data_IF_976986310061
#
_entry.id   IF_976986310061
#
_cell.length_a   1.000
_cell.length_b   1.000
_cell.length_c   1.000
_cell.angle_alpha   90.00
_cell.angle_beta   90.00
_cell.angle_gamma   90.00
#
_symmetry.space_group_name_H-M   'P 1'
#
loop_
_entity.id
_entity.type
_entity.pdbx_description
1 polymer ?
#
# COMPACT_ATOMS: atom_id res chain seq x y z
N UNK A 1 15.80 31.53 28.28
CA UNK A 1 15.36 32.27 28.62
C UNK A 1 14.68 33.08 28.52
N UNK A 2 12.65 33.31 27.75
CA UNK A 2 12.37 33.03 28.61
C UNK A 2 11.01 31.75 28.38
N UNK A 3 10.11 31.34 29.03
CA UNK A 3 9.11 30.49 28.57
C UNK A 3 7.61 31.20 28.16
N UNK A 4 7.28 30.62 27.22
CA UNK A 4 6.21 30.90 26.81
C UNK A 4 5.31 29.53 27.21
N UNK A 5 4.93 29.36 28.26
CA UNK A 5 3.37 28.67 28.89
C UNK A 5 2.94 29.19 29.90
N UNK A 6 2.13 29.47 29.43
CA UNK A 6 0.58 30.45 30.06
C UNK A 6 -0.01 30.60 28.68
N UNK A 7 -0.77 30.06 28.07
CA UNK A 7 -2.04 29.65 28.98
C UNK A 7 -2.87 28.85 28.07
N UNK A 8 -3.29 27.47 28.29
CA UNK A 8 -3.90 26.73 27.26
C UNK A 8 -5.11 26.13 28.06
N UNK A 9 -5.35 26.54 29.37
CA UNK A 9 -6.11 25.87 30.79
C UNK A 9 -7.33 26.93 30.64
N UNK A 10 -7.16 28.34 30.09
CA UNK A 10 -8.49 29.04 30.27
C UNK A 10 -8.91 29.27 29.05
N UNK A 11 -8.26 28.79 27.79
CA UNK A 11 -8.94 28.35 26.60
C UNK A 11 -9.49 27.15 26.74
N UNK A 12 -9.50 26.32 26.91
CA UNK A 12 -10.54 24.65 27.39
C UNK A 12 -11.53 25.25 28.24
N UNK A 13 -11.32 25.72 29.53
CA UNK A 13 -12.16 25.93 30.09
C UNK A 13 -13.57 27.01 29.47
N UNK A 14 -13.21 28.02 28.59
CA UNK A 14 -14.20 29.31 27.95
C UNK A 14 -15.21 28.02 27.33
N UNK A 15 -14.47 26.98 26.38
CA UNK A 15 -14.89 26.27 25.76
C UNK A 15 -16.08 25.20 26.22
N UNK A 16 -15.51 24.87 27.43
CA UNK A 16 -16.35 23.76 28.08
C UNK A 16 -17.97 24.41 28.74
N UNK A 17 -17.58 25.88 28.74
CA UNK A 17 -18.94 26.67 29.54
C UNK A 17 -19.77 27.08 28.11
N UNK A 18 -19.61 27.15 27.02
CA UNK A 18 -20.36 27.74 26.07
C UNK A 18 -21.03 26.55 24.63
N UNK A 19 -20.78 25.54 25.10
CA UNK A 19 -21.40 24.22 24.44
C UNK A 19 -21.14 24.09 22.71
N UNK A 20 -20.13 24.62 22.47
CA UNK A 20 -19.73 24.36 21.25
C UNK A 20 -18.67 23.04 20.51
N UNK A 21 -19.60 22.04 20.47
CA UNK A 21 -18.42 21.12 20.85
C UNK A 21 -17.93 20.10 19.37
N UNK A 22 -18.61 20.78 18.17
CA UNK A 22 -18.96 20.18 17.16
C UNK A 22 -18.17 20.85 16.44
N UNK A 23 -17.93 22.28 15.91
CA UNK A 23 -17.26 22.63 14.82
C UNK A 23 -15.64 22.90 15.20
N UNK A 24 -15.18 23.34 16.75
CA UNK A 24 -13.50 23.11 16.61
C UNK A 24 -12.35 22.12 16.06
N UNK A 25 -13.29 20.68 16.11
CA UNK A 25 -12.71 19.59 15.60
C UNK A 25 -12.21 19.60 13.96
N UNK A 26 -13.06 20.27 13.30
CA UNK A 26 -12.89 20.93 11.80
C UNK A 26 -12.06 21.56 11.70
N UNK A 27 -11.51 22.70 12.23
CA UNK A 27 -11.34 24.23 12.30
C UNK A 27 -9.97 23.51 12.72
N UNK A 28 -9.45 22.69 14.02
CA UNK A 28 -7.95 22.02 14.55
C UNK A 28 -7.51 20.89 13.61
N UNK A 29 -8.23 20.16 12.62
CA UNK A 29 -7.87 19.82 11.41
C UNK A 29 -7.16 20.30 10.37
N UNK A 30 -7.71 21.46 9.90
CA UNK A 30 -7.15 22.40 8.68
C UNK A 30 -5.86 22.92 9.01
N UNK A 31 -5.24 22.87 10.40
CA UNK A 31 -4.10 23.93 10.52
C UNK A 31 -2.84 23.17 10.90
N UNK A 32 -3.10 21.86 11.13
CA UNK A 32 -1.77 20.89 11.59
C UNK A 32 -1.35 20.16 10.43
N UNK A 33 -0.36 20.26 10.26
CA UNK A 33 0.63 19.36 8.83
C UNK A 33 1.24 17.97 9.47
N UNK A 34 1.58 18.40 11.03
CA UNK A 34 2.46 17.07 11.76
C UNK A 34 1.86 16.94 12.89
N UNK A 35 1.00 15.50 12.98
CA UNK A 35 0.99 14.71 13.83
C UNK A 35 0.70 13.35 13.35
N UNK A 36 2.10 12.65 13.56
CA UNK A 36 1.65 11.33 13.70
C UNK A 36 1.49 10.33 14.76
N UNK A 37 0.37 9.62 14.52
CA UNK A 37 -0.52 9.01 15.77
C UNK A 37 -1.02 9.29 16.42
N UNK A 38 -2.10 9.67 16.13
CA UNK A 38 -3.49 10.14 16.84
C UNK A 38 -4.98 8.90 16.75
N UNK A 39 -5.10 8.20 17.87
CA UNK A 39 -6.22 7.16 18.12
C UNK A 39 -7.47 8.04 17.91
N UNK A 40 -8.11 7.90 16.66
CA UNK A 40 -9.18 8.87 16.77
C UNK A 40 -10.77 7.68 17.68
N UNK A 41 -10.98 8.40 19.12
CA UNK A 41 -12.03 7.48 19.19
C UNK A 41 -13.49 8.00 18.63
N UNK A 42 -13.74 7.46 17.51
CA UNK A 42 -15.19 7.79 16.77
C UNK A 42 -15.64 6.70 17.54
N UNK A 43 -16.65 6.92 18.74
CA UNK A 43 -17.52 6.24 19.84
C UNK A 43 -18.34 4.57 18.97
N UNK A 44 -18.14 4.41 17.82
CA UNK A 44 -18.75 3.65 16.73
C UNK A 44 -17.87 2.52 16.14
N UNK A 45 -17.79 0.89 16.45
CA UNK A 45 -16.65 0.24 16.66
C UNK A 45 -16.32 -0.03 15.14
N UNK A 46 -15.78 0.69 14.20
CA UNK A 46 -14.99 0.31 13.13
C UNK A 46 -13.08 0.71 13.43
N UNK A 47 -12.34 -0.35 13.43
CA UNK A 47 -11.28 0.24 13.87
C UNK A 47 -10.88 0.20 12.01
N UNK A 48 -10.73 1.16 11.91
CA UNK A 48 -10.20 1.45 10.63
C UNK A 48 -9.01 2.73 10.41
N UNK A 49 -7.66 1.68 10.62
CA UNK A 49 -6.85 2.77 10.67
C UNK A 49 -6.11 3.29 9.58
N UNK A 50 -6.64 4.43 9.14
CA UNK A 50 -6.40 6.07 8.62
C UNK A 50 -4.76 5.70 8.66
N UNK A 51 -4.06 4.86 7.50
CA UNK A 51 -2.69 5.64 7.65
C UNK A 51 -2.59 6.88 6.70
N UNK A 52 -2.22 8.08 7.60
CA UNK A 52 -1.92 9.31 6.95
C UNK A 52 -0.79 8.95 5.89
N UNK A 53 -0.92 9.63 4.59
CA UNK A 53 -0.03 9.61 3.56
C UNK A 53 1.29 10.26 3.60
N UNK A 54 2.32 9.44 4.41
CA UNK A 54 3.79 10.14 4.63
C UNK A 54 4.26 9.04 5.12
N UNK A 55 4.11 7.83 5.02
CA UNK A 55 5.15 6.40 5.65
C UNK A 55 6.72 6.69 4.68
N UNK A 56 7.26 7.30 5.55
CA UNK A 56 8.89 7.18 4.96
C UNK A 56 9.33 5.17 5.58
N UNK A 57 9.19 4.31 3.94
CA UNK A 57 9.60 3.63 3.76
C UNK A 57 10.85 3.28 3.87
N UNK A 58 11.40 2.07 4.44
CA UNK A 58 13.05 1.66 4.42
C UNK A 58 13.06 0.45 3.59
N UNK A 59 14.10 0.34 3.00
CA UNK A 59 13.91 -0.82 1.98
C UNK A 59 14.37 -2.25 3.13
N UNK A 60 14.79 -2.23 4.01
CA UNK A 60 15.07 -3.49 4.74
C UNK A 60 13.67 -4.02 5.67
N UNK A 61 12.55 -2.78 5.71
CA UNK A 61 11.66 -3.24 5.95
C UNK A 61 10.64 -3.76 5.03
N UNK A 62 10.86 -3.26 3.96
CA UNK A 62 10.45 -4.15 2.49
C UNK A 62 10.83 -5.42 2.42
N UNK A 63 11.86 -5.60 2.59
CA UNK A 63 12.88 -7.06 2.13
C UNK A 63 12.56 -7.55 3.59
N UNK A 64 12.24 -7.59 4.54
CA UNK A 64 11.58 -8.47 5.41
C UNK A 64 10.01 -8.91 5.35
N UNK A 65 9.37 -7.52 4.85
CA UNK A 65 8.06 -8.23 4.75
C UNK A 65 8.42 -9.77 3.24
N UNK A 66 8.48 -8.95 2.35
CA UNK A 66 9.09 -10.19 1.50
C UNK A 66 9.68 -11.50 1.71
N UNK A 67 10.68 -11.41 2.80
CA UNK A 67 11.15 -12.69 3.06
C UNK A 67 9.88 -13.46 4.35
N UNK A 68 9.39 -12.95 4.94
CA UNK A 68 7.94 -12.99 5.32
C UNK A 68 6.94 -13.49 4.50
N UNK A 69 6.88 -13.24 3.82
CA UNK A 69 5.54 -13.61 2.48
C UNK A 69 5.74 -14.90 1.85
N UNK A 70 6.91 -14.40 0.85
CA UNK A 70 7.52 -15.90 0.69
C UNK A 70 7.75 -16.58 1.08
N UNK A 71 8.51 -16.85 2.60
CA UNK A 71 9.32 -17.51 3.32
C UNK A 71 10.47 -18.16 2.79
N UNK A 72 11.52 -16.95 1.59
CA UNK A 72 12.84 -17.66 1.52
C UNK A 72 13.75 -16.85 2.67
N UNK A 73 14.63 -17.19 3.00
CA UNK A 73 16.09 -16.34 3.84
C UNK A 73 16.50 -15.24 3.18
N UNK A 74 16.74 -15.52 2.21
CA UNK A 74 17.39 -14.24 1.17
C UNK A 74 16.80 -14.04 0.01
N UNK A 75 16.58 -12.46 0.15
CA UNK A 75 15.95 -11.67 -1.44
C UNK A 75 16.51 -10.52 -1.22
N UNK A 76 16.96 -10.40 -2.91
CA UNK A 76 17.61 -9.59 -3.23
C UNK A 76 17.07 -8.10 -3.55
N UNK A 77 17.70 -7.00 -3.59
CA UNK A 77 16.60 -6.03 -4.13
C UNK A 77 16.65 -5.82 -5.66
N UNK A 78 17.13 -6.63 -6.39
CA UNK A 78 17.34 -6.76 -7.97
C UNK A 78 16.37 -8.26 -8.22
N UNK A 79 16.06 -9.06 -7.09
CA UNK A 79 15.74 -10.38 -7.74
C UNK A 79 14.43 -10.45 -8.54
N UNK A 80 13.57 -11.08 -9.19
CA UNK A 80 12.66 -11.27 -9.91
C UNK A 80 11.92 -12.23 -9.13
N UNK A 81 10.43 -11.41 -8.44
CA UNK A 81 10.18 -12.30 -7.08
C UNK A 81 9.21 -13.61 -8.12
N UNK A 82 8.70 -13.27 -9.22
CA UNK A 82 8.30 -14.76 -10.21
C UNK A 82 9.46 -15.72 -10.37
N UNK A 83 10.45 -15.44 -11.00
CA UNK A 83 11.21 -16.08 -11.57
C UNK A 83 12.37 -16.69 -10.96
N UNK A 84 12.78 -15.39 -9.53
CA UNK A 84 14.03 -15.48 -8.74
C UNK A 84 13.87 -15.84 -7.21
N UNK A 85 12.24 -16.21 -7.15
CA UNK A 85 11.73 -16.24 -5.63
C UNK A 85 11.16 -17.43 -5.70
N UNK A 86 10.47 -18.00 -7.20
CA UNK A 86 9.31 -19.01 -6.96
C UNK A 86 7.98 -18.54 -6.75
N UNK A 87 7.52 -16.96 -6.54
CA UNK A 87 6.40 -16.75 -5.83
C UNK A 87 5.23 -16.92 -7.13
N UNK A 88 4.61 -17.85 -7.73
CA UNK A 88 3.73 -17.19 -8.89
C UNK A 88 2.16 -17.63 -8.49
N UNK A 89 1.34 -17.14 -9.26
CA UNK A 89 0.05 -17.70 -9.57
C UNK A 89 -0.59 -16.46 -7.98
N UNK A 90 -1.37 -17.45 -7.57
CA UNK A 90 -2.38 -16.99 -6.28
C UNK A 90 -1.09 -16.57 -5.21
N UNK A 91 -0.26 -17.17 -4.66
CA UNK A 91 0.65 -16.89 -4.03
C UNK A 91 1.42 -15.45 -4.41
N UNK A 92 1.33 -15.73 -5.53
CA UNK A 92 2.01 -13.94 -6.00
C UNK A 92 1.11 -12.90 -5.72
N UNK A 93 -0.41 -12.89 -6.14
CA UNK A 93 -1.49 -12.56 -5.91
C UNK A 93 -1.73 -12.02 -4.38
N UNK A 94 -2.05 -12.84 -3.67
CA UNK A 94 -2.13 -12.38 -2.36
C UNK A 94 -0.59 -11.40 -1.57
N UNK A 95 0.39 -11.73 -2.05
CA UNK A 95 1.87 -11.01 -1.99
C UNK A 95 1.20 -9.39 -2.44
N UNK A 96 0.99 -9.44 -3.52
CA UNK A 96 0.60 -7.77 -4.22
C UNK A 96 -0.67 -7.42 -3.82
N UNK A 97 -1.56 -7.56 -3.11
CA UNK A 97 -2.73 -7.17 -2.37
C UNK A 97 -1.89 -7.06 -0.54
N UNK A 98 -1.63 -8.00 -0.09
CA UNK A 98 -0.81 -7.69 1.26
C UNK A 98 0.65 -6.45 1.63
N UNK A 99 0.84 -6.32 0.09
CA UNK A 99 1.90 -5.14 -0.74
C UNK A 99 0.93 -3.77 -0.67
N UNK A 100 0.15 -4.46 -1.24
CA UNK A 100 -0.69 -2.93 -1.23
C UNK A 100 -1.58 -2.54 -0.18
N UNK A 101 -2.15 -3.28 0.51
CA UNK A 101 -2.70 -2.71 1.96
C UNK A 101 -1.48 -2.18 2.65
N UNK A 102 -0.82 -2.80 2.88
CA UNK A 102 0.45 -2.83 3.99
C UNK A 102 0.91 -1.17 3.79
N UNK A 103 1.64 -0.84 2.72
CA UNK A 103 2.24 0.37 2.14
C UNK A 103 1.49 1.21 1.58
N UNK A 104 -0.14 1.11 1.44
CA UNK A 104 -1.14 1.99 1.16
C UNK A 104 -0.70 2.36 -0.60
N UNK A 105 -0.34 1.56 -1.29
CA UNK A 105 -0.40 1.44 -2.61
C UNK A 105 -1.48 1.33 -3.46
N UNK A 106 -1.96 2.13 -4.26
CA UNK A 106 -3.04 1.99 -5.06
C UNK A 106 -2.39 1.32 -6.45
N UNK A 107 -3.49 0.44 -6.10
CA UNK A 107 -2.85 -0.73 -7.77
C UNK A 107 -3.95 -0.49 -8.92
N UNK A 108 -4.47 0.27 -9.10
CA UNK A 108 -5.66 0.26 -10.36
C UNK A 108 -4.98 0.65 -11.77
N UNK A 109 -3.76 0.42 -11.65
CA UNK A 109 -3.60 0.53 -12.75
C UNK A 109 -2.89 -1.02 -12.90
N UNK A 110 -2.34 -1.84 -12.15
CA UNK A 110 -1.61 -2.90 -12.10
C UNK A 110 -2.11 -4.04 -12.94
N UNK A 111 -1.53 -4.61 -14.12
CA UNK A 111 -2.02 -5.85 -14.70
C UNK A 111 -0.83 -7.34 -15.06
N UNK A 112 -1.55 -7.67 -13.70
CA UNK A 112 -1.01 -8.96 -13.40
C UNK A 112 -0.41 -10.13 -14.50
N UNK A 113 -1.74 -9.94 -15.66
CA UNK A 113 -0.80 -10.43 -16.05
C UNK A 113 1.29 -10.71 -17.02
N UNK A 114 1.46 -9.56 -17.08
CA UNK A 114 2.77 -8.83 -17.11
C UNK A 114 3.45 -9.50 -16.16
N UNK A 115 3.29 -10.24 -14.85
CA UNK A 115 3.94 -10.19 -13.62
C UNK A 115 4.23 -11.53 -13.18
N UNK A 116 2.90 -12.55 -13.42
CA UNK A 116 2.88 -13.98 -13.03
C UNK A 116 1.66 -14.38 -13.65
N UNK A 117 2.17 -15.96 -13.82
CA UNK A 117 1.32 -16.91 -14.59
C UNK A 117 0.09 -16.81 -13.39
N UNK A 118 -1.02 -16.92 -14.07
CA UNK A 118 -2.39 -17.48 -13.56
C UNK A 118 -2.59 -19.01 -12.85
N UNK A 119 -2.95 -19.40 -11.87
CA UNK A 119 -3.32 -20.42 -11.65
C UNK A 119 -4.47 -20.92 -11.61
N UNK A 120 -4.82 -21.73 -12.60
CA UNK A 120 -6.47 -22.22 -12.65
C UNK A 120 -6.13 -22.80 -13.95
N UNK A 121 -6.84 -23.94 -13.82
CA UNK A 121 -7.32 -24.78 -15.08
C UNK A 121 -6.11 -25.42 -15.89
N UNK A 122 -5.60 -26.32 -15.33
CA UNK A 122 -4.51 -27.68 -16.07
C UNK A 122 -5.66 -28.40 -16.64
N UNK A 123 -6.51 -28.09 -17.48
CA UNK A 123 -7.80 -28.71 -18.36
C UNK A 123 -8.22 -28.66 -19.48
N UNK A 124 -7.62 -28.55 -20.64
CA UNK A 124 -8.23 -28.41 -21.31
C UNK A 124 -8.51 -26.79 -22.23
N UNK A 125 -7.92 -25.65 -21.85
CA UNK A 125 -7.67 -24.59 -22.45
C UNK A 125 -6.92 -24.59 -24.32
N UNK A 126 -7.96 -24.41 -25.11
CA UNK A 126 -7.53 -24.31 -26.51
C UNK A 126 -7.13 -22.80 -26.73
N UNK A 127 -6.87 -22.02 -25.87
CA UNK A 127 -6.85 -20.70 -25.79
C UNK A 127 -5.83 -20.08 -24.99
N UNK A 128 -4.61 -19.30 -25.94
CA UNK A 128 -3.37 -18.80 -24.87
C UNK A 128 -4.05 -18.42 -23.72
N UNK A 129 -2.93 -18.13 -22.61
CA UNK A 129 -3.15 -17.64 -21.07
C UNK A 129 -2.95 -16.34 -21.76
N UNK A 130 -3.43 -14.89 -21.14
CA UNK A 130 -3.46 -13.72 -21.00
C UNK A 130 -1.88 -13.35 -20.88
N UNK A 131 -1.42 -14.08 -19.95
CA UNK A 131 0.69 -13.98 -19.12
C UNK A 131 1.50 -14.60 -20.55
N UNK A 132 0.59 -15.51 -21.29
CA UNK A 132 1.78 -16.30 -22.66
C UNK A 132 2.01 -15.35 -23.62
N UNK A 133 0.59 -14.21 -23.66
CA UNK A 133 0.30 -13.15 -24.92
C UNK A 133 1.35 -12.09 -24.51
N UNK A 134 1.97 -11.62 -23.26
CA UNK A 134 2.57 -10.68 -22.98
C UNK A 134 4.20 -10.72 -22.84
N UNK A 135 5.03 -9.49 -23.07
CA UNK A 135 6.24 -10.02 -22.36
C UNK A 135 6.13 -9.45 -20.66
N UNK A 136 6.89 -10.78 -19.94
CA UNK A 136 6.89 -10.61 -18.93
C UNK A 136 8.09 -9.42 -18.53
N UNK A 137 7.11 -8.79 -17.39
CA UNK A 137 7.92 -7.43 -16.39
C UNK A 137 8.28 -7.90 -15.39
N UNK A 138 9.50 -7.98 -14.98
CA UNK A 138 9.80 -9.12 -13.63
C UNK A 138 9.39 -7.57 -12.41
N UNK A 139 9.13 -7.95 -11.28
CA UNK A 139 8.42 -7.24 -10.27
C UNK A 139 9.52 -7.35 -9.27
N UNK A 140 10.74 -6.96 -8.72
CA UNK A 140 11.73 -6.85 -8.10
C UNK A 140 11.79 -5.92 -6.38
N UNK A 141 11.84 -5.98 -5.46
CA UNK A 141 11.94 -5.52 -4.54
C UNK A 141 12.17 -4.00 -4.43
N UNK A 142 13.54 -3.76 -5.18
CA UNK A 142 13.20 -2.22 -5.80
C UNK A 142 12.33 -1.71 -6.40
N UNK A 143 11.90 -2.09 -7.17
CA UNK A 143 10.55 -1.64 -7.91
C UNK A 143 8.99 -1.65 -6.76
N UNK A 144 8.36 -2.44 -6.42
CA UNK A 144 8.25 -2.62 -4.89
C UNK A 144 8.11 -0.82 -4.12
N UNK A 145 9.52 -1.19 -3.41
CA UNK A 145 10.16 -0.05 -3.19
C UNK A 145 9.76 1.47 -3.32
N UNK A 146 10.13 1.59 -4.57
CA UNK A 146 10.09 2.66 -5.41
C UNK A 146 8.37 3.32 -5.79
N UNK A 147 7.31 2.33 -5.96
CA UNK A 147 5.89 2.69 -5.95
C UNK A 147 5.50 2.61 -4.60
N UNK A 148 6.02 1.93 -3.28
CA UNK A 148 5.18 2.37 -2.25
C UNK A 148 5.81 3.43 -1.85
N UNK A 149 6.70 3.90 -2.19
CA UNK A 149 7.59 5.57 -1.53
C UNK A 149 6.33 6.61 -2.61
N UNK A 150 5.78 5.89 -3.74
CA UNK A 150 4.56 7.19 -4.31
C UNK A 150 3.44 6.73 -3.96
N UNK A 151 3.40 5.87 -3.45
CA UNK A 151 1.89 5.24 -2.89
C UNK A 151 0.91 4.91 -4.02
N UNK A 152 1.93 5.00 -5.52
CA UNK A 152 0.94 4.21 -6.35
C UNK A 152 1.94 3.29 -7.29
N UNK A 153 1.07 2.44 -8.02
CA UNK A 153 1.73 1.39 -9.21
C UNK A 153 1.79 2.48 -10.37
N UNK A 154 2.53 2.45 -10.77
CA UNK A 154 3.25 3.79 -11.47
C UNK A 154 4.00 3.43 -12.83
N UNK A 155 4.03 2.24 -13.25
CA UNK A 155 4.25 1.23 -13.82
C UNK A 155 3.96 1.38 -15.99
N UNK A 156 4.25 2.25 -16.31
CA UNK A 156 4.29 2.09 -18.21
C UNK A 156 4.00 0.78 -18.83
N UNK A 157 2.55 0.05 -19.03
CA UNK A 157 3.15 -1.22 -19.58
C UNK A 157 2.63 -1.15 -21.46
N UNK A 158 3.67 -1.73 -22.04
CA UNK A 158 3.89 -1.70 -23.32
C UNK A 158 2.09 -1.88 -24.01
N UNK A 159 2.14 -1.52 -25.10
CA UNK A 159 0.93 -1.65 -25.97
C UNK A 159 0.94 -3.17 -26.14
N UNK A 160 -0.49 -3.84 -25.97
CA UNK A 160 -1.00 -5.57 -25.94
C UNK A 160 -2.10 -5.48 -26.19
N UNK A 161 -2.68 -6.56 -26.92
CA UNK A 161 -4.16 -6.79 -27.12
C UNK A 161 -4.38 -8.32 -26.48
N UNK A 162 -4.97 -8.49 -25.31
CA UNK A 162 -5.91 -9.27 -25.22
C UNK A 162 -6.96 -9.81 -25.84
N UNK A 163 -7.17 -11.12 -26.27
CA UNK A 163 -8.41 -11.36 -26.60
C UNK A 163 -9.68 -11.42 -26.27
N UNK A 164 -10.45 -10.97 -26.85
CA UNK A 164 -11.99 -9.91 -25.90
C UNK A 164 -12.70 -11.69 -25.81
N UNK A 165 -12.54 -12.17 -24.17
CA UNK A 165 -13.40 -13.19 -23.73
C UNK A 165 -14.82 -12.97 -24.26
N UNK A 166 -15.54 -13.17 -24.90
CA UNK A 166 -16.59 -13.75 -25.84
C UNK A 166 -17.84 -13.81 -24.46
#
# INVERSE_FOLDING_TARGET
MKNFATDYTDFIIFMILNGCCLLVAFWCLASYKNYSNCNLFLGIGIFGRFKTSNQYIKMEELLAFLKDEIGFDEVFEDSDIERDLGSTGDDFSELMEKYALRYNVDMDSYLWYFHHAEEGLSGMSFFSRPNELVKHIPVTPRLLYAFAQKGKWDLAYPEHELPKTK
#
